data_IF_220622613478
#
_entry.id   IF_220622613478
#
_cell.length_a   1.000
_cell.length_b   1.000
_cell.length_c   1.000
_cell.angle_alpha   90.00
_cell.angle_beta   90.00
_cell.angle_gamma   90.00
#
_symmetry.space_group_name_H-M   'P 1'
#
loop_
_entity.id
_entity.type
_entity.pdbx_description
1 polymer ?
#
# COMPACT_ATOMS: atom_id res chain seq x y z
N UNK A 1 -15.54 34.17 -55.58
CA UNK A 1 -16.41 33.05 -55.13
C UNK A 1 -15.42 31.94 -54.62
N UNK A 2 -13.99 31.65 -55.20
CA UNK A 2 -13.16 30.17 -54.85
C UNK A 2 -12.36 30.51 -53.27
N UNK A 3 -12.39 32.26 -53.24
CA UNK A 3 -11.43 32.65 -51.63
C UNK A 3 -12.56 32.09 -50.54
N UNK A 4 -13.59 32.25 -50.44
CA UNK A 4 -15.01 32.04 -49.47
C UNK A 4 -14.67 30.98 -49.34
N UNK A 5 -15.14 29.85 -49.80
CA UNK A 5 -14.78 28.33 -49.94
C UNK A 5 -13.38 27.60 -49.59
N UNK A 6 -12.34 28.38 -49.29
CA UNK A 6 -11.06 27.76 -48.66
C UNK A 6 -11.06 28.34 -47.40
N UNK A 7 -11.79 29.35 -47.10
CA UNK A 7 -11.92 30.18 -45.55
C UNK A 7 -12.43 29.25 -44.51
N UNK A 8 -13.43 28.79 -45.28
CA UNK A 8 -14.81 27.79 -44.07
C UNK A 8 -14.44 26.10 -44.46
N UNK A 9 -13.56 25.83 -45.19
CA UNK A 9 -12.61 24.55 -45.11
C UNK A 9 -11.32 24.33 -43.88
N UNK A 10 -10.55 26.08 -44.27
CA UNK A 10 -9.73 26.29 -43.09
C UNK A 10 -10.54 26.41 -41.86
N UNK A 11 -11.55 26.78 -41.32
CA UNK A 11 -11.85 27.07 -40.23
C UNK A 11 -12.28 25.85 -39.70
N UNK A 12 -13.33 24.75 -40.64
CA UNK A 12 -13.23 23.63 -40.11
C UNK A 12 -12.46 22.61 -39.98
N UNK A 13 -11.59 22.68 -40.14
CA UNK A 13 -10.57 21.92 -40.32
C UNK A 13 -9.77 22.03 -38.38
N UNK A 14 -9.51 23.55 -38.71
CA UNK A 14 -9.36 23.60 -37.02
C UNK A 14 -10.23 23.66 -36.23
N UNK A 15 -11.19 23.95 -36.62
CA UNK A 15 -12.09 22.89 -35.14
C UNK A 15 -12.04 21.77 -35.03
N UNK A 16 -12.11 20.91 -36.35
CA UNK A 16 -12.17 19.52 -35.79
C UNK A 16 -10.57 19.12 -35.28
N UNK A 17 -9.87 19.84 -35.18
CA UNK A 17 -7.68 19.55 -34.68
C UNK A 17 -8.56 19.90 -33.15
N UNK A 18 -8.98 20.94 -32.93
CA UNK A 18 -9.49 21.74 -31.35
C UNK A 18 -10.42 20.13 -30.55
N UNK A 19 -11.11 19.99 -31.50
CA UNK A 19 -12.12 18.97 -30.67
C UNK A 19 -11.29 17.38 -31.04
N UNK A 20 -10.32 17.33 -31.31
CA UNK A 20 -9.56 15.99 -31.58
C UNK A 20 -8.91 16.47 -30.03
N UNK A 21 -7.82 17.61 -30.29
CA UNK A 21 -6.91 18.09 -28.98
C UNK A 21 -7.54 17.84 -27.61
N UNK A 22 -9.14 18.29 -27.71
CA UNK A 22 -9.93 18.60 -26.15
C UNK A 22 -9.75 17.02 -26.27
N UNK A 23 -10.66 16.20 -27.07
CA UNK A 23 -10.62 14.69 -26.30
C UNK A 23 -9.76 13.79 -26.10
N UNK A 24 -8.55 14.43 -26.75
CA UNK A 24 -7.12 13.55 -26.20
C UNK A 24 -6.41 14.24 -24.92
N UNK A 25 -6.69 15.50 -24.46
CA UNK A 25 -6.17 15.84 -23.19
C UNK A 25 -7.38 15.36 -22.02
N UNK A 26 -8.67 15.23 -22.20
CA UNK A 26 -9.79 15.13 -21.03
C UNK A 26 -9.66 13.48 -20.84
N UNK A 27 -8.77 12.57 -21.08
CA UNK A 27 -8.80 11.57 -20.96
C UNK A 27 -8.84 11.14 -19.16
N UNK A 28 -10.05 10.30 -18.74
CA UNK A 28 -10.17 10.10 -17.33
C UNK A 28 -9.36 8.92 -17.25
N UNK A 29 -8.82 10.04 -15.55
CA UNK A 29 -7.66 9.02 -14.97
C UNK A 29 -8.16 7.96 -14.57
N UNK A 30 -7.77 6.89 -15.04
CA UNK A 30 -8.17 5.39 -14.50
C UNK A 30 -7.35 4.96 -13.38
N UNK A 31 -7.26 5.88 -11.94
CA UNK A 31 -7.37 5.41 -11.10
C UNK A 31 -8.59 4.75 -10.50
N UNK A 32 -8.13 3.29 -11.26
CA UNK A 32 -8.74 2.06 -10.49
C UNK A 32 -7.93 1.79 -9.21
N UNK A 33 -8.50 2.19 -8.25
CA UNK A 33 -8.54 1.54 -6.51
C UNK A 33 -9.08 0.21 -6.99
N UNK A 34 -8.46 -0.82 -7.34
CA UNK A 34 -9.25 -2.03 -7.30
C UNK A 34 -9.28 -2.12 -5.55
N UNK A 35 -10.30 -2.36 -5.39
CA UNK A 35 -10.37 -2.61 -4.04
C UNK A 35 -9.68 -3.97 -3.42
N UNK A 36 -9.25 -4.06 -2.63
CA UNK A 36 -8.22 -5.58 -2.13
C UNK A 36 -9.41 -6.38 -2.33
N UNK A 37 -8.85 -7.78 -2.14
CA UNK A 37 -9.96 -9.05 -1.79
C UNK A 37 -10.57 -8.73 -0.51
N UNK A 38 -12.02 -8.88 -0.06
CA UNK A 38 -12.19 -9.24 1.28
C UNK A 38 -11.76 -10.01 2.05
N UNK A 39 -10.94 -11.18 1.44
CA UNK A 39 -10.79 -12.22 2.06
C UNK A 39 -8.84 -11.76 2.75
N UNK A 40 -8.78 -10.65 2.04
CA UNK A 40 -6.92 -10.10 2.45
C UNK A 40 -7.17 -9.49 3.00
N UNK A 41 -7.95 -8.16 3.12
CA UNK A 41 -8.05 -7.42 4.20
C UNK A 41 -9.12 -8.52 5.60
N UNK A 42 -9.52 -9.33 5.76
CA UNK A 42 -9.45 -10.12 6.67
C UNK A 42 -8.69 -10.75 7.40
N UNK A 43 -8.07 -11.47 7.07
CA UNK A 43 -7.08 -12.06 7.00
C UNK A 43 -5.76 -11.41 7.49
N UNK A 44 -5.45 -9.94 7.06
CA UNK A 44 -4.45 -8.76 7.43
C UNK A 44 -4.93 -8.57 8.99
N UNK A 45 -6.00 -8.35 9.09
CA UNK A 45 -6.98 -8.03 10.51
C UNK A 45 -7.15 -8.93 11.59
N UNK A 46 -7.09 -10.50 11.10
CA UNK A 46 -6.86 -11.42 11.86
C UNK A 46 -4.93 -11.21 12.29
N UNK A 47 -4.17 -11.25 11.22
CA UNK A 47 -3.15 -11.34 12.18
C UNK A 47 -2.59 -10.36 12.81
N UNK A 48 -2.87 -9.04 12.89
CA UNK A 48 -2.77 -7.66 13.72
C UNK A 48 -3.32 -8.34 14.85
N UNK A 49 -4.47 -8.80 15.03
CA UNK A 49 -4.88 -9.07 16.15
C UNK A 49 -4.08 -10.51 16.88
N UNK A 50 -3.61 -10.63 16.31
CA UNK A 50 -2.88 -12.04 17.07
C UNK A 50 -1.68 -11.67 17.19
N UNK A 51 -0.89 -10.73 16.53
CA UNK A 51 -0.04 -9.89 17.13
C UNK A 51 0.12 -9.50 17.80
N UNK A 52 -0.99 -8.34 18.09
CA UNK A 52 -1.17 -7.43 19.04
C UNK A 52 -1.53 -8.42 20.71
N UNK A 53 -2.03 -9.43 20.23
CA UNK A 53 -2.48 -10.39 21.64
C UNK A 53 -0.83 -10.94 21.93
N UNK A 54 0.19 -11.61 20.92
CA UNK A 54 1.54 -12.62 21.37
C UNK A 54 2.32 -11.20 21.97
N UNK A 55 2.66 -10.05 21.26
CA UNK A 55 3.13 -9.22 21.53
C UNK A 55 3.22 -8.40 22.95
N UNK A 56 2.32 -9.13 24.04
CA UNK A 56 2.10 -8.61 24.96
C UNK A 56 2.88 -9.42 26.41
N UNK A 57 2.98 -10.58 25.61
CA UNK A 57 4.01 -11.82 26.37
C UNK A 57 5.42 -11.73 26.25
N UNK A 58 5.56 -11.37 25.15
CA UNK A 58 7.39 -11.17 24.52
C UNK A 58 8.03 -10.26 24.91
N UNK A 59 8.90 -10.73 25.42
CA UNK A 59 10.18 -10.05 25.92
C UNK A 59 11.57 -9.63 25.20
N UNK A 60 12.00 -8.67 25.46
CA UNK A 60 13.44 -8.59 24.85
C UNK A 60 14.52 -9.11 26.02
N UNK A 61 15.50 -10.29 25.36
CA UNK A 61 16.24 -10.68 26.35
C UNK A 61 17.76 -10.03 26.09
N UNK A 62 18.63 -9.85 27.12
CA UNK A 62 20.00 -8.98 26.74
C UNK A 62 21.09 -9.68 27.88
N UNK A 63 21.83 -10.17 27.11
CA UNK A 63 22.96 -10.36 28.57
C UNK A 63 24.08 -9.20 28.71
N UNK A 64 24.68 -9.80 30.21
CA UNK A 64 25.23 -8.47 30.92
C UNK A 64 26.54 -7.72 30.21
N UNK A 65 27.16 -8.82 29.00
CA UNK A 65 28.44 -8.72 28.37
C UNK A 65 28.35 -8.14 27.27
N UNK A 66 27.45 -7.83 26.73
CA UNK A 66 27.10 -7.18 25.55
C UNK A 66 27.40 -7.16 24.13
N UNK A 67 27.37 -8.83 23.87
CA UNK A 67 27.24 -9.90 23.14
C UNK A 67 26.37 -9.97 22.30
N UNK A 68 25.47 -9.38 22.34
CA UNK A 68 24.18 -10.18 21.35
C UNK A 68 22.33 -9.91 22.14
N UNK A 69 21.52 -10.51 21.90
CA UNK A 69 20.44 -10.70 22.55
C UNK A 69 19.53 -11.64 21.28
N UNK A 70 18.12 -11.32 22.53
CA UNK A 70 16.61 -12.23 21.85
C UNK A 70 15.70 -12.44 22.44
N UNK A 71 14.82 -13.01 22.39
CA UNK A 71 13.68 -12.83 22.48
C UNK A 71 13.34 -13.85 23.21
N UNK A 72 12.01 -13.89 24.10
CA UNK A 72 11.86 -14.47 24.77
C UNK A 72 10.13 -14.10 24.80
N UNK A 73 9.24 -15.78 25.47
CA UNK A 73 7.68 -15.34 25.78
C UNK A 73 7.46 -15.81 27.65
N UNK A 74 6.43 -14.96 27.99
CA UNK A 74 5.99 -14.83 29.22
C UNK A 74 5.18 -16.13 29.45
N UNK A 75 5.61 -17.26 30.20
CA UNK A 75 4.58 -18.14 30.30
C UNK A 75 3.88 -18.66 31.59
N UNK A 76 3.93 -17.57 32.61
CA UNK A 76 3.78 -17.47 33.92
C UNK A 76 3.75 -16.23 34.50
N UNK A 77 2.54 -16.08 35.21
CA UNK A 77 2.47 -14.66 35.61
C UNK A 77 3.66 -14.11 36.85
N UNK A 78 4.22 -15.05 37.72
CA UNK A 78 5.42 -14.89 38.39
C UNK A 78 6.53 -14.49 37.24
N UNK A 79 6.40 -14.50 35.88
CA UNK A 79 7.72 -13.82 35.52
C UNK A 79 8.37 -15.17 34.40
N UNK A 80 7.96 -16.22 34.77
CA UNK A 80 9.03 -17.17 34.08
C UNK A 80 8.44 -16.80 32.34
N UNK A 81 9.91 -16.99 32.07
CA UNK A 81 10.23 -16.59 30.17
C UNK A 81 10.74 -17.72 29.77
N UNK A 82 9.69 -18.62 28.50
CA UNK A 82 10.76 -19.57 27.91
C UNK A 82 11.54 -18.57 26.58
N UNK A 83 12.80 -19.37 26.14
CA UNK A 83 13.91 -18.96 25.34
C UNK A 83 14.45 -20.24 25.30
N UNK A 84 15.22 -20.08 23.98
CA UNK A 84 16.28 -20.57 23.19
C UNK A 84 17.40 -21.02 24.35
N UNK A 85 17.87 -21.96 24.44
CA UNK A 85 19.71 -22.24 25.10
C UNK A 85 20.34 -20.90 24.93
N UNK A 86 20.30 -20.87 23.46
CA UNK A 86 21.53 -19.92 22.95
C UNK A 86 21.56 -18.30 23.00
N UNK A 87 20.06 -18.11 23.73
CA UNK A 87 19.85 -16.34 23.55
C UNK A 87 20.94 -16.47 25.26
N UNK A 88 21.36 -15.11 24.45
CA UNK A 88 22.74 -14.76 25.79
C UNK A 88 22.12 -12.92 26.08
#
# INVERSE_FOLDING_TARGET
MRHSSLRTIQLLAIAAMYACLVQLLAQPSAAQVNSLDPQVELAQTQSIQVMRQASAATVSIFGLDGGGGGSGVLISPDGFALTNYHVS
#
